data_IF_185080203886
#
_entry.id   IF_185080203886
#
_cell.length_a   1.000
_cell.length_b   1.000
_cell.length_c   1.000
_cell.angle_alpha   90.00
_cell.angle_beta   90.00
_cell.angle_gamma   90.00
#
_symmetry.space_group_name_H-M   'P 1'
#
loop_
_entity.id
_entity.type
_entity.pdbx_description
1 polymer ?
#
# COMPACT_ATOMS: atom_id res chain seq x y z
N UNK A 1 -7.67 -13.95 -20.41
CA UNK A 1 -7.60 -15.19 -19.75
C UNK A 1 -6.08 -15.22 -18.52
N UNK A 2 -5.25 -14.32 -18.21
CA UNK A 2 -4.34 -13.98 -17.08
C UNK A 2 -4.70 -13.06 -16.00
N UNK A 3 -5.59 -12.07 -16.22
CA UNK A 3 -6.13 -11.63 -15.15
C UNK A 3 -6.76 -12.59 -13.64
N UNK A 4 -6.22 -12.71 -13.02
CA UNK A 4 -7.51 -13.36 -11.40
C UNK A 4 -8.66 -12.77 -11.06
N UNK A 5 -8.20 -11.40 -11.43
CA UNK A 5 -9.71 -10.08 -10.58
C UNK A 5 -10.89 -11.05 -11.39
N UNK A 6 -11.63 -10.85 -10.33
CA UNK A 6 -13.39 -10.68 -10.84
C UNK A 6 -13.90 -9.80 -11.86
N UNK A 7 -12.92 -8.71 -11.61
CA UNK A 7 -12.98 -7.02 -12.52
C UNK A 7 -12.64 -7.20 -13.99
N UNK A 8 -12.47 -8.75 -14.27
CA UNK A 8 -12.07 -9.12 -15.84
C UNK A 8 -12.94 -8.96 -16.66
N UNK A 9 -14.41 -9.41 -16.37
CA UNK A 9 -15.46 -9.65 -16.65
C UNK A 9 -16.84 -8.39 -16.06
N UNK A 10 -16.66 -7.25 -15.50
CA UNK A 10 -17.28 -6.46 -14.70
C UNK A 10 -16.42 -5.60 -15.19
N UNK A 11 -17.36 -3.98 -15.06
CA UNK A 11 -17.44 -2.55 -15.47
C UNK A 11 -16.54 -2.23 -13.86
N UNK A 12 -15.70 -1.58 -14.05
CA UNK A 12 -14.22 -1.03 -13.11
C UNK A 12 -15.57 0.06 -12.65
N UNK A 13 -15.40 0.62 -11.48
CA UNK A 13 -16.05 1.45 -11.04
C UNK A 13 -15.16 2.93 -10.96
N UNK A 14 -16.00 3.77 -11.51
CA UNK A 14 -14.98 5.51 -11.65
C UNK A 14 -15.14 5.50 -10.49
N UNK A 15 -13.65 5.95 -9.81
CA UNK A 15 -12.97 6.33 -8.79
C UNK A 15 -12.43 7.56 -9.25
N UNK A 16 -12.76 8.27 -7.33
CA UNK A 16 -12.05 9.33 -7.17
C UNK A 16 -10.94 9.58 -6.33
N UNK A 17 -9.56 9.78 -6.51
CA UNK A 17 -8.40 9.73 -5.44
C UNK A 17 -8.18 11.33 -5.03
N UNK A 18 -7.87 11.40 -3.90
CA UNK A 18 -7.83 12.13 -3.00
C UNK A 18 -6.12 13.31 -2.81
N UNK A 19 -5.64 12.72 -3.63
CA UNK A 19 -4.02 12.85 -3.24
C UNK A 19 -3.89 14.19 -3.78
N UNK A 20 -4.09 14.40 -5.81
CA UNK A 20 -4.16 15.93 -6.13
C UNK A 20 -4.71 16.77 -5.81
N UNK A 21 -5.86 16.57 -4.76
CA UNK A 21 -7.22 17.77 -4.24
C UNK A 21 -6.40 17.84 -2.92
N UNK A 22 -5.35 17.18 -1.91
CA UNK A 22 -5.41 17.69 -0.65
C UNK A 22 -3.51 16.94 -0.31
N UNK A 23 -3.31 16.40 -1.24
CA UNK A 23 -1.90 15.59 -0.09
C UNK A 23 -1.93 15.23 0.71
N UNK A 24 -1.42 15.39 1.68
CA UNK A 24 -0.85 15.34 3.26
C UNK A 24 -2.38 15.77 3.56
N UNK A 25 -2.71 16.67 3.50
CA UNK A 25 -3.84 17.70 4.45
C UNK A 25 -5.29 17.27 4.39
N UNK A 26 -5.53 16.65 4.62
CA UNK A 26 -7.05 15.70 4.72
C UNK A 26 -7.20 15.29 5.74
N UNK A 27 -8.38 15.35 6.69
CA UNK A 27 -9.45 14.74 7.40
C UNK A 27 -10.47 13.92 7.12
N UNK A 28 -11.05 13.32 8.28
CA UNK A 28 -12.60 12.71 8.16
C UNK A 28 -13.18 13.83 7.44
N UNK A 29 -13.78 15.23 7.99
CA UNK A 29 -14.65 15.92 7.46
C UNK A 29 -14.45 16.09 5.49
N UNK A 30 -12.91 16.68 5.61
CA UNK A 30 -12.64 16.89 4.36
C UNK A 30 -13.09 16.29 3.13
N UNK A 31 -12.73 14.67 3.46
CA UNK A 31 -12.89 12.98 2.74
C UNK A 31 -14.33 13.22 2.49
N UNK A 32 -15.29 13.33 3.54
CA UNK A 32 -16.90 13.09 3.31
C UNK A 32 -17.53 14.49 2.56
N UNK A 33 -16.58 15.58 2.72
CA UNK A 33 -17.05 16.46 1.14
C UNK A 33 -16.89 16.32 0.47
N UNK A 34 -15.92 15.71 0.09
CA UNK A 34 -15.16 15.21 -1.31
C UNK A 34 -16.54 14.54 -2.21
N UNK A 35 -16.17 13.07 -0.87
CA UNK A 35 -17.68 12.10 -1.65
C UNK A 35 -18.47 12.73 -1.74
N UNK A 36 -19.17 13.92 -1.23
CA UNK A 36 -20.63 14.41 -1.10
C UNK A 36 -20.41 14.97 -3.01
N UNK A 37 -19.64 15.74 -3.31
CA UNK A 37 -19.34 16.49 -4.31
C UNK A 37 -19.01 15.18 -5.40
N UNK A 38 -18.14 14.57 -5.67
CA UNK A 38 -18.13 13.16 -6.31
C UNK A 38 -19.49 12.50 -6.54
N UNK A 39 -20.13 12.22 -5.72
CA UNK A 39 -21.34 11.52 -5.76
C UNK A 39 -22.56 12.05 -6.51
N UNK A 40 -22.39 13.52 -6.17
CA UNK A 40 -23.39 14.22 -7.13
C UNK A 40 -22.83 14.58 -8.38
N UNK A 41 -21.45 14.22 -8.80
CA UNK A 41 -21.11 14.03 -10.31
C UNK A 41 -20.86 12.36 -10.76
N UNK A 42 -21.29 11.71 -10.29
CA UNK A 42 -21.60 10.60 -10.58
C UNK A 42 -20.47 9.73 -10.48
N UNK A 43 -19.54 9.98 -9.52
CA UNK A 43 -18.44 9.15 -9.28
C UNK A 43 -18.91 7.88 -7.82
N UNK A 44 -18.19 6.36 -8.05
CA UNK A 44 -18.75 5.14 -7.76
C UNK A 44 -17.88 4.94 -6.53
N UNK A 45 -16.82 5.62 -6.49
CA UNK A 45 -15.58 4.72 -5.14
C UNK A 45 -14.74 6.38 -5.02
N UNK A 46 -14.48 6.41 -3.44
CA UNK A 46 -13.46 7.21 -3.26
C UNK A 46 -12.78 6.35 -2.84
N UNK A 47 -10.90 7.03 -3.10
CA UNK A 47 -9.55 6.20 -2.70
C UNK A 47 -9.55 6.99 -1.42
N UNK A 48 -9.43 6.58 -0.67
CA UNK A 48 -8.30 7.64 0.38
C UNK A 48 -6.62 7.28 0.04
N UNK A 49 -5.60 8.13 -0.28
CA UNK A 49 -4.46 7.97 -0.60
C UNK A 49 -3.65 7.87 0.26
N UNK A 50 -2.47 8.17 0.66
CA UNK A 50 -1.24 8.27 1.58
C UNK A 50 -1.60 9.81 2.25
N UNK A 51 -1.49 8.98 3.66
CA UNK A 51 -0.91 9.83 4.94
C UNK A 51 -1.94 10.11 5.81
N UNK A 52 -2.80 8.70 5.93
CA UNK A 52 -3.93 8.06 6.88
C UNK A 52 -3.76 7.35 8.55
N UNK A 53 -2.20 7.29 7.79
CA UNK A 53 -1.41 5.93 9.30
C UNK A 53 -0.44 6.75 10.10
N UNK A 54 -0.05 6.53 11.01
CA UNK A 54 1.43 6.81 11.62
C UNK A 54 0.71 8.28 11.75
N UNK A 55 2.08 8.81 11.98
CA UNK A 55 2.34 10.33 11.80
C UNK A 55 2.57 10.92 10.61
N UNK A 56 1.89 10.20 9.31
CA UNK A 56 2.23 10.27 8.32
C UNK A 56 1.99 12.01 7.64
N UNK A 57 2.49 12.92 7.97
CA UNK A 57 2.27 14.39 7.31
C UNK A 57 3.20 14.96 6.28
N UNK A 58 3.62 14.06 6.17
CA UNK A 58 4.68 14.33 4.98
C UNK A 58 5.14 13.04 4.24
N UNK A 59 6.60 12.85 3.21
CA UNK A 59 7.29 11.90 2.91
C UNK A 59 7.99 11.21 3.95
N UNK A 60 8.30 12.05 5.14
CA UNK A 60 9.64 11.22 5.97
C UNK A 60 9.12 10.36 6.88
N UNK A 61 8.30 9.94 6.62
CA UNK A 61 7.78 8.92 8.13
C UNK A 61 6.95 7.88 8.15
N UNK A 62 6.64 7.03 9.05
CA UNK A 62 5.78 5.96 9.26
C UNK A 62 5.40 5.10 7.90
N UNK A 63 6.37 5.12 6.72
CA UNK A 63 6.04 3.85 5.94
C UNK A 63 6.44 2.62 6.88
N UNK A 64 5.73 1.68 6.47
CA UNK A 64 6.02 0.41 7.45
C UNK A 64 4.68 0.74 9.04
N UNK A 65 4.69 1.47 9.34
CA UNK A 65 3.33 1.46 10.58
C UNK A 65 2.14 1.77 10.17
N UNK A 66 1.68 0.64 9.55
CA UNK A 66 0.23 1.14 9.00
C UNK A 66 -1.13 0.96 10.42
N UNK A 67 -0.61 2.12 10.97
CA UNK A 67 -1.98 2.03 12.28
C UNK A 67 -2.56 3.45 11.84
N UNK A 68 -3.88 3.43 11.63
CA UNK A 68 -4.85 4.57 11.27
C UNK A 68 -4.37 6.29 12.65
N UNK A 69 -4.24 6.92 11.68
CA UNK A 69 -3.96 7.99 12.67
C UNK A 69 -5.52 8.77 13.37
N UNK A 70 -5.65 8.31 14.38
CA UNK A 70 -7.11 8.59 14.65
C UNK A 70 -7.74 10.59 14.86
N UNK A 71 -5.60 11.01 15.04
CA UNK A 71 -5.90 12.67 15.44
C UNK A 71 -6.62 13.08 13.81
N UNK A 72 -6.58 12.55 12.38
CA UNK A 72 -6.54 13.05 11.32
C UNK A 72 -8.29 12.15 10.85
N UNK A 73 -8.31 11.17 10.95
CA UNK A 73 -8.99 9.98 10.69
C UNK A 73 -10.26 9.82 12.07
N UNK A 74 -10.78 10.97 12.53
CA UNK A 74 -11.66 11.26 13.74
C UNK A 74 -12.58 9.92 13.21
N UNK A 75 -12.82 9.94 13.97
CA UNK A 75 -14.01 8.53 14.42
C UNK A 75 -13.40 7.44 13.81
N UNK A 76 -12.18 6.88 13.67
CA UNK A 76 -11.63 5.79 12.99
C UNK A 76 -11.92 5.49 11.94
N UNK A 77 -11.45 4.49 11.04
CA UNK A 77 -11.71 3.87 9.71
C UNK A 77 -12.58 3.54 9.35
N UNK A 78 -13.02 2.60 10.13
CA UNK A 78 -14.46 2.30 10.08
C UNK A 78 -15.63 2.87 10.04
N UNK A 79 -16.07 4.26 10.83
CA UNK A 79 -16.91 5.52 10.62
C UNK A 79 -16.51 6.31 9.27
N UNK A 80 -15.62 6.44 8.88
CA UNK A 80 -15.27 6.84 7.59
C UNK A 80 -15.68 6.41 6.68
N UNK A 81 -15.56 5.26 6.40
CA UNK A 81 -16.03 3.96 5.38
C UNK A 81 -17.20 4.00 5.35
N UNK A 82 -18.10 3.22 6.68
CA UNK A 82 -19.31 3.49 6.93
C UNK A 82 -19.82 4.98 6.42
N UNK A 83 -19.70 6.16 6.89
CA UNK A 83 -20.33 7.58 6.11
C UNK A 83 -20.32 7.59 4.44
N UNK A 84 -18.87 7.36 3.88
CA UNK A 84 -18.80 7.11 2.83
C UNK A 84 -19.84 6.26 1.99
N UNK A 85 -20.01 4.71 2.29
CA UNK A 85 -20.97 3.98 2.22
C UNK A 85 -22.25 4.87 2.19
N UNK A 86 -22.64 5.25 2.87
CA UNK A 86 -24.14 5.89 3.23
C UNK A 86 -24.21 7.11 2.17
N UNK A 87 -23.36 7.71 1.80
CA UNK A 87 -23.28 8.61 0.64
C UNK A 87 -23.56 8.42 -0.83
N UNK A 88 -23.62 6.69 -0.23
CA UNK A 88 -23.46 5.50 -1.68
C UNK A 88 -22.50 5.55 -2.56
N UNK A 89 -21.41 5.70 -2.21
CA UNK A 89 -20.14 5.36 -2.90
C UNK A 89 -19.34 4.09 -2.33
N UNK A 90 -18.49 3.37 -3.28
CA UNK A 90 -17.64 2.26 -2.32
C UNK A 90 -16.31 3.06 -1.70
N UNK A 91 -15.43 2.53 -1.13
CA UNK A 91 -14.07 3.06 -0.22
C UNK A 91 -13.20 2.09 -0.98
N UNK A 92 -11.58 3.12 -1.40
CA UNK A 92 -10.41 2.24 -1.58
C UNK A 92 -9.56 3.12 -0.58
N UNK A 93 -8.28 2.48 -0.34
CA UNK A 93 -7.23 2.94 0.55
C UNK A 93 -6.05 2.19 -0.39
N UNK A 94 -4.96 3.33 0.53
CA UNK A 94 -3.50 3.36 -0.41
C UNK A 94 -2.97 2.91 0.48
N UNK A 95 -1.61 1.84 0.03
CA UNK A 95 -0.50 1.55 0.41
C UNK A 95 0.81 1.41 0.05
N UNK A 96 1.64 1.36 0.38
CA UNK A 96 3.22 1.57 -0.43
C UNK A 96 4.01 0.63 0.73
N UNK A 97 3.77 -1.02 1.04
CA UNK A 97 3.69 -2.07 1.79
C UNK A 97 5.03 -2.82 1.72
N UNK A 98 5.60 -2.62 0.43
CA UNK A 98 7.25 -3.15 0.22
C UNK A 98 8.07 -1.79 0.57
N UNK A 99 8.18 -0.64 1.23
CA UNK A 99 8.38 0.65 1.56
C UNK A 99 8.65 0.52 3.24
N UNK A 100 9.47 0.93 3.85
CA UNK A 100 9.84 1.62 5.35
C UNK A 100 10.34 2.76 5.32
N UNK A 101 10.34 3.82 6.02
CA UNK A 101 10.80 4.98 6.62
C UNK A 101 11.65 5.11 7.77
N UNK A 102 12.99 5.65 7.29
CA UNK A 102 13.96 5.52 8.90
C UNK A 102 13.18 5.90 9.83
N UNK A 103 12.20 6.82 10.14
CA UNK A 103 11.44 6.98 11.27
C UNK A 103 9.93 6.13 11.23
N UNK A 104 10.39 4.72 11.17
CA UNK A 104 9.05 4.35 11.51
C UNK A 104 9.01 3.72 13.07
N UNK A 105 8.73 2.68 13.67
CA UNK A 105 8.60 2.26 14.47
C UNK A 105 9.05 0.80 14.07
N UNK A 106 8.46 0.29 12.69
CA UNK A 106 8.88 -1.06 12.23
C UNK A 106 10.63 -0.88 11.80
N UNK A 107 11.03 0.33 11.40
CA UNK A 107 13.01 0.22 11.22
C UNK A 107 13.32 0.27 12.17
N UNK A 108 12.92 1.18 13.74
CA UNK A 108 13.43 1.30 15.09
C UNK A 108 13.69 -0.39 15.48
N UNK A 109 12.59 -0.84 15.10
CA UNK A 109 12.47 -2.87 15.75
C UNK A 109 13.40 -3.60 15.29
N UNK A 110 13.39 -3.23 13.21
CA UNK A 110 14.16 -4.51 12.78
C UNK A 110 15.00 -3.41 11.17
N UNK A 111 16.01 -2.89 11.73
CA UNK A 111 16.82 -2.11 10.98
C UNK A 111 17.32 -2.93 9.30
N UNK A 112 17.66 -4.40 9.85
CA UNK A 112 17.91 -5.69 9.29
C UNK A 112 16.75 -5.97 8.44
N UNK A 113 15.87 -5.69 8.08
CA UNK A 113 14.35 -6.09 7.15
C UNK A 113 14.92 -4.70 5.78
N UNK A 114 15.46 -3.88 6.09
CA UNK A 114 15.75 -3.22 5.03
C UNK A 114 16.36 -3.44 3.76
N UNK A 115 16.83 -3.08 2.59
CA UNK A 115 17.61 -4.07 1.43
C UNK A 115 18.85 -2.96 1.91
N UNK A 116 20.16 -2.99 2.02
CA UNK A 116 21.47 -2.87 2.06
C UNK A 116 22.53 -3.69 1.74
N UNK A 117 23.59 -3.18 1.69
CA UNK A 117 24.65 -3.35 1.13
C UNK A 117 25.49 -3.47 2.56
N UNK A 118 25.76 -4.77 2.92
CA UNK A 118 26.35 -4.52 4.67
C UNK A 118 28.12 -3.99 4.42
N UNK A 119 28.07 -2.85 5.43
CA UNK A 119 29.41 -2.11 5.39
C UNK A 119 29.41 -0.80 4.55
N UNK A 120 28.08 -0.51 4.01
CA UNK A 120 27.95 0.83 3.40
C UNK A 120 26.43 1.21 4.03
N UNK A 121 26.61 3.00 3.90
CA UNK A 121 25.25 3.25 4.22
C UNK A 121 24.40 3.05 3.43
N UNK A 122 23.12 3.27 3.95
CA UNK A 122 21.78 2.41 2.80
C UNK A 122 21.18 3.88 2.17
N UNK A 123 21.24 3.70 0.78
CA UNK A 123 20.63 5.05 -0.08
C UNK A 123 19.17 5.08 -0.20
N UNK A 124 19.11 6.53 0.47
CA UNK A 124 17.34 6.78 0.40
C UNK A 124 16.95 7.69 -0.56
N UNK A 125 15.79 7.04 -1.43
CA UNK A 125 14.90 7.70 -2.18
C UNK A 125 13.40 8.06 -1.97
N UNK A 126 13.25 9.23 -2.34
CA UNK A 126 11.84 9.70 -1.67
C UNK A 126 11.86 9.19 0.08
N UNK A 127 12.91 9.87 0.93
CA UNK A 127 12.65 9.54 1.84
C UNK A 127 12.82 8.11 2.47
N UNK A 128 12.78 7.58 1.85
CA UNK A 128 12.08 5.64 1.98
C UNK A 128 13.43 4.58 1.39
N UNK A 129 13.72 3.61 2.40
CA UNK A 129 14.11 2.13 2.24
C UNK A 129 12.66 0.94 1.40
N UNK A 130 13.69 0.07 1.13
CA UNK A 130 13.02 -1.05 0.48
C UNK A 130 13.42 -1.69 1.17
N UNK A 131 12.03 -2.62 2.12
CA UNK A 131 11.70 -4.09 2.72
C UNK A 131 12.13 -5.06 2.07
N UNK A 132 13.15 -5.87 2.53
CA UNK A 132 13.10 -7.20 2.17
C UNK A 132 12.34 -8.42 1.61
N UNK A 133 11.62 -8.55 0.96
CA UNK A 133 10.33 -9.03 0.98
C UNK A 133 10.75 -10.95 0.48
N UNK A 134 12.57 -11.05 0.25
CA UNK A 134 12.47 -12.26 -0.25
C UNK A 134 12.77 -12.92 1.69
N UNK A 135 12.79 -12.33 2.41
CA UNK A 135 11.99 -12.93 3.78
C UNK A 135 10.90 -13.30 4.18
N UNK A 136 10.54 -14.54 4.97
CA UNK A 136 9.05 -14.99 5.26
C UNK A 136 8.24 -13.84 6.35
N UNK A 137 9.42 -13.63 7.49
CA UNK A 137 8.64 -12.82 8.48
C UNK A 137 8.52 -11.13 7.93
N UNK A 138 8.94 -10.53 6.94
CA UNK A 138 9.20 -9.06 6.64
C UNK A 138 7.44 -9.25 5.48
N UNK A 139 7.55 -10.61 4.71
CA UNK A 139 6.06 -11.17 4.01
C UNK A 139 5.12 -10.80 4.66
N UNK A 140 5.14 -11.84 6.67
CA UNK A 140 4.02 -12.34 7.04
C UNK A 140 3.41 -10.42 8.29
N UNK A 141 4.40 -10.23 8.36
CA UNK A 141 4.27 -8.88 8.85
C UNK A 141 3.61 -7.94 8.17
N UNK A 142 3.97 -7.43 6.72
CA UNK A 142 3.03 -6.83 5.92
C UNK A 142 1.71 -7.18 5.75
N UNK A 143 1.64 -8.59 5.20
CA UNK A 143 0.24 -8.98 5.33
C UNK A 143 -0.77 -8.83 6.29
N UNK A 144 0.42 -9.55 7.48
CA UNK A 144 -0.94 -8.94 8.74
C UNK A 144 -1.68 -7.66 8.98
N UNK A 145 -0.54 -6.46 8.82
CA UNK A 145 -0.95 -5.53 8.83
C UNK A 145 -2.07 -4.48 8.08
N UNK A 146 -1.76 -5.20 6.82
CA UNK A 146 -2.70 -4.96 5.60
C UNK A 146 -4.01 -5.82 5.69
N UNK A 147 -4.01 -6.53 5.68
CA UNK A 147 -4.90 -7.43 6.26
C UNK A 147 -5.92 -6.97 7.37
N UNK A 148 -5.48 -6.39 8.30
CA UNK A 148 -5.66 -6.45 9.87
C UNK A 148 -6.93 -4.89 9.34
N UNK A 149 -6.54 -4.15 8.14
CA UNK A 149 -6.51 -2.90 7.86
C UNK A 149 -7.85 -2.86 7.18
N UNK A 150 -8.01 -4.00 6.17
CA UNK A 150 -8.93 -4.70 4.91
C UNK A 150 -10.21 -5.07 5.84
N UNK A 151 -9.82 -6.28 7.00
CA UNK A 151 -10.67 -6.27 7.99
C UNK A 151 -11.53 -5.13 8.76
N UNK A 152 -11.10 -4.53 8.74
CA UNK A 152 -11.63 -3.34 9.97
C UNK A 152 -12.79 -2.58 9.47
N UNK A 153 -12.96 -2.60 8.19
CA UNK A 153 -13.99 -1.91 7.38
C UNK A 153 -14.44 -2.53 5.83
N UNK A 154 -15.45 -2.13 5.89
CA UNK A 154 -15.74 -2.46 4.18
C UNK A 154 -14.97 -1.83 2.90
N UNK A 155 -13.91 -2.31 2.45
CA UNK A 155 -13.00 -1.63 2.12
C UNK A 155 -12.79 -2.36 0.31
N UNK A 156 -13.01 -1.56 -0.68
CA UNK A 156 -13.34 -3.12 -1.93
C UNK A 156 -12.13 -2.64 -2.46
N UNK A 157 -11.34 -1.78 -2.57
CA UNK A 157 -10.23 -1.25 -3.12
C UNK A 157 -8.90 -0.86 -2.55
N UNK A 158 -7.63 -1.61 -3.25
CA UNK A 158 -6.23 -1.53 -2.59
C UNK A 158 -5.47 -0.94 -4.12
N UNK A 159 -4.78 0.65 -3.50
CA UNK A 159 -4.10 1.05 -4.08
C UNK A 159 -2.84 0.78 -4.04
N UNK A 160 -1.89 -0.68 -4.53
CA UNK A 160 -0.66 -0.73 -4.11
C UNK A 160 0.29 -0.32 -5.03
N UNK A 161 0.98 0.59 -3.84
CA UNK A 161 2.24 1.64 -4.71
C UNK A 161 3.66 1.58 -4.43
N UNK A 162 4.48 1.72 -5.38
CA UNK A 162 6.08 1.48 -5.14
C UNK A 162 6.61 2.71 -5.91
N UNK A 163 6.83 3.93 -4.71
CA UNK A 163 7.78 5.33 -5.28
C UNK A 163 9.35 5.31 -5.42
N UNK A 164 9.65 4.08 -5.29
CA UNK A 164 11.43 4.04 -5.42
C UNK A 164 11.43 2.62 -6.13
N UNK A 165 12.77 2.90 -6.82
CA UNK A 165 13.66 1.58 -7.30
C UNK A 165 13.98 0.96 -6.30
N UNK A 166 14.48 -0.43 -6.27
CA UNK A 166 15.13 -1.26 -6.00
C UNK A 166 17.13 -0.42 -6.06
N UNK A 167 17.56 -0.75 -5.28
CA UNK A 167 18.86 0.23 -5.12
C UNK A 167 19.74 -0.62 -3.73
N UNK A 168 21.02 -0.63 -3.58
CA UNK A 168 21.85 -1.49 -3.14
C UNK A 168 21.19 -2.80 -2.42
N UNK A 169 21.79 -3.44 -3.78
CA UNK A 169 20.89 -4.75 -3.33
C UNK A 169 21.82 -5.90 -2.89
N UNK A 170 21.53 -6.17 -1.42
CA UNK A 170 22.03 -6.61 -0.33
C UNK A 170 21.13 -6.81 0.41
N UNK A 171 21.23 -8.74 1.27
CA UNK A 171 20.19 -8.90 2.09
C UNK A 171 20.92 -9.60 2.68
N UNK A 172 20.88 -8.82 4.55
CA UNK A 172 21.23 -9.64 5.45
C UNK A 172 21.17 -10.87 6.01
N UNK A 173 19.95 -11.41 5.33
CA UNK A 173 19.33 -12.62 5.63
C UNK A 173 19.90 -13.89 4.92
N UNK A 174 20.22 -13.51 3.44
CA UNK A 174 20.73 -14.20 2.33
C UNK A 174 21.99 -14.41 2.07
N UNK A 175 22.65 -16.10 2.49
CA UNK A 175 23.73 -15.98 2.26
C UNK A 175 24.70 -15.60 1.13
N UNK A 176 26.19 -15.25 1.23
CA UNK A 176 26.93 -14.90 0.05
C UNK A 176 26.34 -15.60 -1.27
N UNK A 177 26.38 -16.74 -1.08
CA UNK A 177 26.19 -17.38 -2.70
C UNK A 177 24.87 -16.94 -3.19
N UNK A 178 23.66 -16.49 -2.19
CA UNK A 178 22.36 -16.23 -2.99
C UNK A 178 21.84 -14.51 -2.92
N UNK A 179 23.10 -13.88 -2.81
CA UNK A 179 22.57 -12.70 -2.76
C UNK A 179 22.78 -12.26 -4.38
N UNK A 180 22.92 -12.67 -5.43
CA UNK A 180 22.36 -12.36 -7.10
C UNK A 180 21.27 -12.99 -7.05
N UNK A 181 20.55 -13.81 -6.27
CA UNK A 181 18.94 -13.98 -6.60
C UNK A 181 18.26 -13.26 -5.55
N UNK A 182 18.53 -12.37 -5.21
CA UNK A 182 17.89 -11.51 -4.37
C UNK A 182 16.95 -10.63 -5.11
N UNK A 183 17.25 -9.92 -6.34
CA UNK A 183 16.24 -9.39 -7.14
C UNK A 183 15.01 -9.77 -7.47
N UNK A 184 15.22 -11.62 -7.72
CA UNK A 184 14.37 -12.95 -8.36
C UNK A 184 13.48 -12.93 -6.85
N UNK A 185 13.99 -13.41 -5.64
CA UNK A 185 13.06 -13.42 -4.25
C UNK A 185 12.30 -12.45 -4.26
N UNK A 186 12.60 -11.56 -4.45
CA UNK A 186 11.70 -10.14 -3.86
C UNK A 186 10.91 -9.85 -4.70
N UNK A 187 10.78 -10.24 -6.43
CA UNK A 187 9.92 -10.01 -6.91
C UNK A 187 8.50 -11.46 -6.51
N UNK A 188 9.30 -12.87 -6.22
CA UNK A 188 8.57 -13.83 -6.11
C UNK A 188 7.79 -13.14 -4.41
N UNK A 189 8.77 -12.44 -3.88
CA UNK A 189 8.21 -12.10 -2.63
C UNK A 189 6.61 -11.23 -2.53
N UNK A 190 6.54 -10.04 -3.43
CA UNK A 190 5.79 -9.47 -3.92
C UNK A 190 4.39 -10.26 -4.76
N UNK A 191 4.61 -10.92 -5.61
CA UNK A 191 3.74 -11.55 -6.03
C UNK A 191 2.59 -13.42 -5.05
N UNK A 192 3.71 -13.55 -3.92
CA UNK A 192 3.06 -14.31 -2.63
C UNK A 192 2.46 -13.64 -1.90
N UNK A 193 2.57 -11.99 -1.55
CA UNK A 193 1.97 -10.67 -0.41
C UNK A 193 0.46 -11.24 -1.55
N UNK A 194 0.73 -10.92 -2.87
CA UNK A 194 -0.75 -10.15 -3.97
C UNK A 194 -1.40 -11.37 -3.76
N UNK A 195 -0.91 -12.54 -4.21
CA UNK A 195 -1.18 -13.52 -4.02
C UNK A 195 -2.23 -13.89 -2.47
N UNK A 196 -2.00 -13.69 -1.54
CA UNK A 196 -2.25 -13.66 -0.43
C UNK A 196 -3.67 -12.93 -0.21
N UNK A 197 -3.45 -11.92 -0.64
CA UNK A 197 -4.69 -10.81 -0.45
C UNK A 197 -5.57 -10.69 -1.37
N UNK A 198 -5.43 -11.48 -2.41
CA UNK A 198 -6.66 -11.08 -3.46
C UNK A 198 -7.55 -13.16 -3.00
N UNK A 199 -6.67 -13.91 -2.54
CA UNK A 199 -7.33 -15.21 -2.19
C UNK A 199 -8.24 -15.05 -0.71
N UNK A 200 -7.85 -13.91 0.20
CA UNK A 200 -8.43 -14.04 1.29
C UNK A 200 -9.52 -12.94 0.94
N UNK A 201 -9.16 -11.66 -0.12
CA UNK A 201 -10.02 -10.78 -0.38
C UNK A 201 -11.12 -11.11 -1.65
N UNK A 202 -11.34 -11.93 -2.62
CA UNK A 202 -11.24 -12.37 -3.60
C UNK A 202 -12.24 -11.30 -4.44
N UNK A 203 -12.70 -10.79 -3.33
CA UNK A 203 -13.51 -9.17 -4.13
C UNK A 203 -13.20 -8.16 -4.21
N UNK A 204 -12.34 -8.02 -3.92
CA UNK A 204 -10.92 -6.80 -3.90
C UNK A 204 -10.44 -6.53 -5.17
N UNK A 205 -10.54 -5.11 -5.45
CA UNK A 205 -9.94 -4.78 -6.92
C UNK A 205 -8.68 -4.34 -6.17
N UNK A 206 -7.45 -4.50 -6.77
CA UNK A 206 -6.05 -4.37 -6.99
C UNK A 206 -5.28 -3.39 -7.38
N UNK A 207 -5.43 -1.81 -7.42
CA UNK A 207 -4.28 -1.83 -8.75
C UNK A 207 -2.77 -1.45 -8.15
N UNK A 208 -1.94 -1.88 -8.87
CA UNK A 208 -0.35 -1.73 -8.92
C UNK A 208 -0.31 -0.56 -9.70
N UNK A 209 0.45 0.13 -8.87
CA UNK A 209 1.13 1.94 -8.85
C UNK A 209 2.44 1.49 -8.37
N UNK A 210 3.19 2.05 -9.30
CA UNK A 210 4.93 2.51 -8.84
C UNK A 210 5.05 3.84 -9.49
N UNK A 211 4.85 4.94 -9.08
CA UNK A 211 5.10 6.08 -9.76
C UNK A 211 4.47 6.19 -11.29
N UNK A 212 3.10 5.33 -10.81
CA UNK A 212 2.21 5.16 -12.15
C UNK A 212 2.75 4.08 -12.65
N UNK A 213 2.92 3.33 -13.92
CA UNK A 213 2.99 2.41 -14.68
C UNK A 213 4.74 1.93 -15.09
N UNK A 214 5.43 2.05 -14.08
CA UNK A 214 6.75 1.75 -14.07
C UNK A 214 6.85 0.74 -13.78
N UNK A 215 5.99 -0.27 -12.98
CA UNK A 215 6.38 -1.67 -12.71
C UNK A 215 5.11 -2.58 -13.39
N UNK A 216 5.35 -2.68 -14.59
CA UNK A 216 4.01 -3.54 -15.64
C UNK A 216 4.70 -4.72 -16.10
N UNK A 217 4.78 -6.03 -16.02
CA UNK A 217 4.93 -6.86 -16.12
C UNK A 217 3.38 -8.09 -15.90
N UNK A 218 3.39 -8.87 -16.61
CA UNK A 218 2.37 -10.66 -16.95
C UNK A 218 2.46 -10.73 -15.42
N UNK A 219 3.57 -10.35 -14.25
CA UNK A 219 3.07 -11.53 -12.62
C UNK A 219 1.79 -10.29 -12.07
N UNK A 220 2.35 -9.32 -12.29
CA UNK A 220 1.49 -8.02 -11.70
C UNK A 220 0.11 -7.76 -12.43
N UNK A 221 -0.07 -7.94 -13.71
CA UNK A 221 -0.95 -7.94 -14.46
C UNK A 221 -2.33 -9.35 -14.09
N UNK A 222 -1.62 -10.41 -13.41
CA UNK A 222 -2.19 -11.69 -12.98
C UNK A 222 -3.08 -11.44 -11.36
N UNK A 223 -3.00 -10.56 -11.14
CA UNK A 223 -3.57 -9.79 -9.53
C UNK A 223 -3.79 -8.93 -9.25
N UNK A 224 -3.87 -7.82 -10.40
CA UNK A 224 -4.69 -6.64 -10.34
C UNK A 224 -5.31 -6.14 -12.22
#
# INVERSE_FOLDING_TARGET
HMIRSPYNHSKRPILINNWEATYFNFDTQKLLAIAKEAKACGIEMLVMDDGWFGHRNNDDSSLGDWKVNTDKIKGGLKYLVDEVNNIGLEFGIWFEPEMISPDSDLYRAHPDWAIHIDGRAATQSRCQYVLDLSRKEVRDYVYDQVSAILHSANIRYVKWDMNRQLSDLGSTYLGAEEQQELFHRYVLGVYALQERLVTEFPDLLLENCSGGGARFDPGMLYYS
#
